data_IF_336635557871
#
_entry.id   IF_336635557871
#
_cell.length_a   1.000
_cell.length_b   1.000
_cell.length_c   1.000
_cell.angle_alpha   90.00
_cell.angle_beta   90.00
_cell.angle_gamma   90.00
#
_symmetry.space_group_name_H-M   'P 1'
#
loop_
_entity.id
_entity.type
_entity.pdbx_description
1 polymer ?
#
# COMPACT_ATOMS: atom_id res chain seq x y z
N UNK A 1 -13.02 22.97 15.19
CA UNK A 1 -13.11 22.54 14.27
C UNK A 1 -12.72 24.03 12.88
N UNK A 2 -11.60 23.71 12.79
CA UNK A 2 -10.86 25.03 12.41
C UNK A 2 -9.32 25.19 11.72
N UNK A 3 -8.70 24.31 13.13
CA UNK A 3 -7.37 24.64 12.94
C UNK A 3 -6.68 23.64 11.43
N UNK A 4 -7.04 22.76 11.39
CA UNK A 4 -5.91 21.55 10.46
C UNK A 4 -6.58 22.28 9.00
N UNK A 5 -7.55 22.81 8.77
CA UNK A 5 -7.91 23.60 7.20
C UNK A 5 -6.51 24.56 7.35
N UNK A 6 -6.31 25.26 8.20
CA UNK A 6 -5.13 26.30 8.01
C UNK A 6 -3.48 25.77 7.64
N UNK A 7 -3.95 24.28 8.32
CA UNK A 7 -2.13 23.62 8.04
C UNK A 7 -1.98 23.30 6.97
N UNK A 8 -2.67 22.23 6.65
CA UNK A 8 -2.52 22.04 4.90
C UNK A 8 -2.94 23.18 3.80
N UNK A 9 -3.15 23.97 4.42
CA UNK A 9 -3.53 24.92 3.65
C UNK A 9 -2.43 26.39 3.79
N UNK A 10 -1.35 26.23 4.61
CA UNK A 10 -0.96 27.36 4.92
C UNK A 10 1.02 27.02 5.42
N UNK A 11 0.73 26.52 4.27
CA UNK A 11 2.54 25.63 5.16
C UNK A 11 3.38 26.61 3.84
N UNK A 12 4.31 28.00 4.48
CA UNK A 12 5.34 29.03 4.55
C UNK A 12 6.07 28.62 6.05
N UNK A 13 5.55 28.25 6.52
CA UNK A 13 6.16 28.18 7.94
C UNK A 13 7.63 26.76 7.94
N UNK A 14 7.21 25.84 7.28
CA UNK A 14 8.18 24.49 7.50
C UNK A 14 9.35 24.97 6.46
N UNK A 15 9.18 25.44 5.76
CA UNK A 15 10.41 26.01 4.51
C UNK A 15 11.65 26.54 5.91
N UNK A 16 11.25 27.72 6.55
CA UNK A 16 12.53 28.55 7.19
C UNK A 16 13.21 27.75 8.39
N UNK A 17 12.37 26.41 8.71
CA UNK A 17 12.92 25.77 10.25
C UNK A 17 13.81 24.60 9.91
N UNK A 18 13.58 23.96 8.62
CA UNK A 18 14.32 23.04 7.94
C UNK A 18 15.47 23.20 7.40
N UNK A 19 15.33 24.75 7.06
CA UNK A 19 16.93 25.48 6.43
C UNK A 19 17.53 25.75 7.07
N UNK A 20 16.98 26.39 8.45
CA UNK A 20 18.58 26.79 9.81
C UNK A 20 18.79 25.48 10.34
N UNK A 21 18.36 24.24 10.43
CA UNK A 21 19.16 22.97 11.04
C UNK A 21 19.90 22.78 10.10
N UNK A 22 20.09 22.84 8.57
CA UNK A 22 21.06 22.77 7.75
C UNK A 22 22.27 23.59 7.66
N UNK A 23 22.36 24.81 7.52
CA UNK A 23 23.29 25.62 7.89
C UNK A 23 23.98 25.66 9.32
N UNK A 24 23.25 25.17 10.26
CA UNK A 24 23.69 25.04 11.64
C UNK A 24 24.96 24.28 12.10
N UNK A 25 24.86 23.06 11.09
CA UNK A 25 25.40 21.83 11.29
C UNK A 25 26.83 21.50 10.48
N UNK A 26 27.37 22.84 9.96
CA UNK A 26 28.38 22.59 8.93
C UNK A 26 29.27 21.52 8.78
N UNK A 27 29.37 20.28 8.11
CA UNK A 27 29.94 19.20 8.44
C UNK A 27 30.69 18.92 6.88
N UNK A 28 32.00 19.19 6.81
CA UNK A 28 32.35 19.02 5.49
C UNK A 28 33.17 17.60 5.50
N UNK A 29 32.99 16.82 4.11
CA UNK A 29 32.99 15.50 3.84
C UNK A 29 34.48 14.92 4.16
N UNK A 30 34.66 13.69 4.55
CA UNK A 30 35.77 13.12 4.67
C UNK A 30 36.14 11.97 4.16
N UNK A 31 37.40 11.81 3.71
CA UNK A 31 37.87 11.06 2.66
C UNK A 31 37.53 9.33 2.59
N UNK A 32 36.28 9.22 3.42
CA UNK A 32 35.97 7.42 3.48
C UNK A 32 35.24 7.00 1.88
N UNK A 33 35.17 8.29 1.28
CA UNK A 33 34.11 7.71 -0.31
C UNK A 33 35.03 7.48 -1.16
N UNK A 34 36.21 7.49 -1.20
CA UNK A 34 36.74 6.94 -2.16
C UNK A 34 36.98 5.27 -2.55
N UNK A 35 36.93 4.55 -2.03
CA UNK A 35 36.55 2.95 -1.70
C UNK A 35 35.26 2.45 -2.13
N UNK A 36 34.59 2.78 -1.81
CA UNK A 36 32.58 2.55 -2.31
C UNK A 36 32.53 2.66 -3.72
N UNK A 37 32.98 3.44 -4.17
CA UNK A 37 32.58 4.04 -5.60
C UNK A 37 33.62 2.71 -6.62
N UNK A 38 34.44 1.58 -6.23
CA UNK A 38 34.68 0.56 -7.23
C UNK A 38 33.28 -0.53 -7.13
N UNK A 39 33.00 -0.47 -5.81
CA UNK A 39 32.24 -1.95 -5.67
C UNK A 39 30.69 -1.27 -6.60
N UNK A 40 29.78 -0.08 -6.65
CA UNK A 40 29.22 0.15 -7.47
C UNK A 40 29.51 0.06 -8.71
N UNK A 41 30.11 0.21 -8.85
CA UNK A 41 30.35 -0.03 -10.88
C UNK A 41 30.34 -1.61 -11.26
N UNK A 42 30.84 -2.17 -10.71
CA UNK A 42 30.79 -3.72 -10.83
C UNK A 42 29.41 -4.22 -10.64
N UNK A 43 28.05 -3.82 -9.76
CA UNK A 43 27.09 -3.78 -9.69
C UNK A 43 26.19 -3.41 -11.10
N UNK A 44 26.66 -2.27 -11.10
CA UNK A 44 25.10 -1.20 -12.21
C UNK A 44 25.65 -2.20 -13.44
N UNK A 45 26.98 -2.42 -13.81
CA UNK A 45 26.90 -3.14 -15.04
C UNK A 45 26.40 -4.43 -15.44
N UNK A 46 26.40 -5.13 -14.19
CA UNK A 46 25.66 -6.77 -14.49
C UNK A 46 23.80 -6.48 -14.11
N UNK A 47 23.47 -5.47 -13.28
CA UNK A 47 22.00 -5.01 -13.81
C UNK A 47 21.51 -4.66 -14.83
N UNK A 48 22.50 -3.66 -15.61
CA UNK A 48 21.95 -2.77 -16.78
C UNK A 48 22.09 -3.87 -17.81
N UNK A 49 23.67 -5.01 -17.50
CA UNK A 49 23.70 -6.33 -18.76
C UNK A 49 22.67 -7.21 -18.87
N UNK A 50 21.98 -7.60 -17.95
CA UNK A 50 20.42 -8.70 -17.67
C UNK A 50 18.88 -7.64 -18.02
N UNK A 51 19.05 -6.18 -17.68
CA UNK A 51 18.02 -5.53 -18.11
C UNK A 51 17.84 -5.17 -19.78
N UNK A 52 18.69 -4.90 -20.36
CA UNK A 52 19.33 -4.70 -21.92
C UNK A 52 19.03 -5.93 -22.52
N UNK A 53 19.10 -7.70 -22.14
CA UNK A 53 19.14 -8.50 -22.74
C UNK A 53 17.53 -8.79 -22.54
N UNK A 54 16.81 -8.74 -21.70
CA UNK A 54 15.33 -8.85 -21.29
C UNK A 54 14.72 -8.19 -22.29
N UNK A 55 14.86 -7.00 -22.35
CA UNK A 55 14.58 -5.90 -23.69
C UNK A 55 14.34 -6.12 -24.80
N UNK A 56 15.86 -6.74 -25.26
CA UNK A 56 15.98 -7.04 -26.83
C UNK A 56 15.30 -8.48 -26.62
N UNK A 57 14.85 -9.27 -25.66
CA UNK A 57 14.55 -10.84 -26.13
C UNK A 57 13.02 -10.29 -25.93
N UNK A 58 12.37 -9.53 -25.30
CA UNK A 58 10.87 -9.36 -25.37
C UNK A 58 10.56 -8.53 -26.93
N UNK A 59 11.64 -7.42 -27.42
CA UNK A 59 11.34 -7.08 -28.73
C UNK A 59 11.37 -7.99 -29.89
N UNK A 60 12.14 -9.08 -29.87
CA UNK A 60 12.46 -10.27 -30.94
C UNK A 60 11.00 -11.19 -30.98
N UNK A 61 10.40 -11.17 -29.50
CA UNK A 61 9.35 -12.14 -30.17
C UNK A 61 8.01 -11.47 -30.07
N UNK A 62 8.03 -9.95 -29.65
CA UNK A 62 7.05 -9.19 -30.34
C UNK A 62 7.07 -9.15 -31.85
N UNK A 63 8.31 -8.58 -32.24
CA UNK A 63 8.97 -8.34 -33.79
C UNK A 63 8.34 -9.64 -34.57
N UNK A 64 8.76 -10.86 -34.09
CA UNK A 64 8.32 -12.47 -35.09
C UNK A 64 7.01 -12.66 -34.80
N UNK A 65 6.19 -12.61 -33.88
CA UNK A 65 4.56 -12.48 -33.83
C UNK A 65 3.81 -11.34 -34.85
N UNK A 66 4.27 -10.86 -34.96
CA UNK A 66 3.85 -9.48 -36.18
C UNK A 66 3.93 -9.61 -37.64
N UNK A 67 4.69 -10.35 -37.88
CA UNK A 67 5.39 -11.40 -39.40
C UNK A 67 4.72 -12.69 -39.91
N UNK A 68 4.09 -13.01 -38.90
CA UNK A 68 2.91 -14.34 -39.63
C UNK A 68 1.74 -14.01 -39.59
N UNK A 69 1.20 -12.91 -39.83
CA UNK A 69 -0.25 -12.87 -40.65
C UNK A 69 -0.43 -12.99 -42.05
N UNK A 70 -1.17 -14.03 -42.33
CA UNK A 70 -1.35 -14.11 -43.95
C UNK A 70 -1.99 -12.57 -44.48
N UNK A 71 -2.09 -12.66 -45.96
CA UNK A 71 -2.45 -11.48 -46.41
C UNK A 71 -3.83 -11.29 -46.89
N UNK A 72 -4.78 -10.21 -47.09
CA UNK A 72 -5.68 -9.58 -47.04
C UNK A 72 -6.32 -9.94 -48.73
N UNK A 73 -7.19 -9.74 -48.94
CA UNK A 73 -8.14 -9.20 -49.95
C UNK A 73 -9.36 -9.07 -50.12
N UNK A 74 -10.21 -8.43 -50.18
CA UNK A 74 -11.89 -8.18 -50.31
C UNK A 74 -12.69 -8.09 -51.47
N UNK A 75 -14.21 -7.46 -51.30
CA UNK A 75 -15.35 -7.65 -52.24
C UNK A 75 -16.29 -8.32 -52.28
N UNK A 76 -17.54 -8.12 -51.48
CA UNK A 76 -18.88 -8.18 -52.85
C UNK A 76 -20.34 -7.68 -51.60
N UNK A 77 -21.03 -6.93 -52.48
CA UNK A 77 -21.64 -6.46 -52.07
C UNK A 77 -22.84 -7.42 -52.42
N UNK A 78 -24.08 -8.00 -51.63
CA UNK A 78 -25.49 -7.64 -52.35
C UNK A 78 -26.31 -7.78 -51.10
N UNK A 79 -28.00 -6.84 -51.66
CA UNK A 79 -28.94 -6.43 -50.89
C UNK A 79 -29.94 -7.22 -50.36
N UNK A 80 -30.62 -6.46 -49.50
CA UNK A 80 -32.09 -6.81 -49.19
C UNK A 80 -32.80 -8.12 -49.14
N UNK A 81 -33.46 -8.23 -47.54
CA UNK A 81 -34.81 -8.37 -47.32
C UNK A 81 -35.05 -8.02 -46.07
N UNK A 82 -36.29 -7.28 -45.74
CA UNK A 82 -37.15 -6.95 -44.62
C UNK A 82 -38.48 -8.04 -44.57
N UNK A 83 -38.61 -8.23 -43.27
CA UNK A 83 -39.88 -8.60 -42.98
C UNK A 83 -40.31 -8.76 -41.44
N UNK A 84 -41.59 -7.72 -41.53
CA UNK A 84 -42.11 -7.86 -39.62
C UNK A 84 -42.76 -9.07 -39.07
N UNK A 85 -42.62 -8.53 -37.48
CA UNK A 85 -43.92 -9.05 -36.70
C UNK A 85 -43.74 -10.21 -35.89
N UNK A 86 -44.03 -10.20 -35.07
CA UNK A 86 -44.76 -10.35 -33.54
C UNK A 86 -44.90 -10.93 -32.60
N UNK A 87 -45.41 -10.64 -31.78
CA UNK A 87 -45.36 -10.72 -29.83
C UNK A 87 -46.11 -12.26 -29.94
N UNK A 88 -45.99 -12.75 -28.79
CA UNK A 88 -46.41 -13.09 -27.05
C UNK A 88 -46.08 -13.92 -26.40
N UNK A 89 -46.43 -13.22 -25.16
CA UNK A 89 -46.04 -14.13 -23.62
C UNK A 89 -46.05 -15.67 -23.96
N UNK A 90 -44.99 -15.87 -22.80
CA UNK A 90 -45.16 -17.07 -21.88
C UNK A 90 -44.48 -17.02 -20.40
N UNK A 91 -45.14 -16.95 -19.05
CA UNK A 91 -44.47 -17.10 -18.27
C UNK A 91 -44.28 -18.75 -18.19
N UNK A 92 -42.82 -18.65 -17.58
CA UNK A 92 -42.65 -19.82 -17.08
C UNK A 92 -41.38 -19.83 -15.50
N UNK A 93 -41.76 -19.70 -14.50
CA UNK A 93 -41.18 -19.49 -13.02
C UNK A 93 -40.24 -20.53 -12.71
N UNK A 94 -38.77 -20.43 -13.17
CA UNK A 94 -37.43 -20.55 -12.71
C UNK A 94 -37.03 -20.00 -11.70
N UNK A 95 -36.53 -21.00 -10.84
CA UNK A 95 -35.42 -20.41 -9.60
C UNK A 95 -34.25 -20.63 -10.21
N UNK A 96 -33.76 -19.53 -10.08
CA UNK A 96 -32.64 -19.33 -10.35
C UNK A 96 -31.76 -18.74 -9.42
N UNK A 97 -31.09 -18.87 -8.47
CA UNK A 97 -29.78 -18.47 -8.16
C UNK A 97 -29.09 -17.35 -8.67
N UNK A 98 -29.70 -16.21 -8.78
CA UNK A 98 -29.14 -14.86 -9.27
C UNK A 98 -27.88 -15.07 -8.31
N UNK A 99 -26.82 -15.43 -8.62
CA UNK A 99 -25.52 -14.45 -8.57
C UNK A 99 -25.88 -12.94 -8.34
N UNK A 100 -25.70 -12.57 -7.67
CA UNK A 100 -25.63 -10.64 -7.52
C UNK A 100 -24.79 -10.41 -8.66
N UNK A 101 -25.14 -10.02 -9.55
CA UNK A 101 -24.28 -9.68 -10.80
C UNK A 101 -23.89 -8.17 -10.08
N UNK A 102 -22.54 -8.03 -9.73
CA UNK A 102 -22.18 -6.43 -9.21
C UNK A 102 -22.29 -5.90 -9.96
N UNK A 103 -22.99 -4.53 -9.37
CA UNK A 103 -22.98 -3.33 -10.73
C UNK A 103 -21.91 -2.89 -11.21
N UNK A 104 -21.22 -3.67 -12.72
CA UNK A 104 -20.02 -2.92 -12.51
C UNK A 104 -19.74 -2.00 -13.58
N UNK A 105 -20.59 -0.90 -13.16
CA UNK A 105 -21.28 0.62 -13.01
C UNK A 105 -20.73 1.12 -11.52
N UNK A 106 -21.07 0.47 -10.79
CA UNK A 106 -20.94 1.31 -9.39
C UNK A 106 -20.36 2.41 -9.28
N UNK A 107 -18.59 1.90 -9.48
CA UNK A 107 -18.17 3.92 -9.73
C UNK A 107 -18.60 4.71 -10.59
N UNK A 108 -19.21 4.16 -11.22
CA UNK A 108 -19.22 5.23 -12.49
C UNK A 108 -20.45 5.61 -12.28
N UNK A 109 -21.31 5.58 -11.58
CA UNK A 109 -22.44 6.03 -11.34
C UNK A 109 -22.42 7.11 -10.11
N UNK A 110 -21.35 6.90 -9.42
CA UNK A 110 -21.64 7.73 -7.87
C UNK A 110 -20.57 8.84 -8.72
N UNK A 111 -20.58 10.16 -7.93
CA UNK A 111 -19.97 11.34 -8.47
C UNK A 111 -18.77 11.18 -7.54
N UNK A 112 -17.40 11.25 -7.76
CA UNK A 112 -16.15 12.06 -7.32
C UNK A 112 -15.80 12.11 -5.72
N UNK A 113 -17.18 13.05 -4.76
CA UNK A 113 -17.37 13.16 -3.64
C UNK A 113 -18.09 11.75 -3.10
N UNK A 114 -18.84 11.37 -3.41
CA UNK A 114 -19.52 9.80 -3.19
C UNK A 114 -19.05 8.91 -2.99
N UNK A 115 -17.69 8.53 -4.03
CA UNK A 115 -16.79 7.46 -3.78
C UNK A 115 -15.78 8.10 -2.77
N UNK A 116 -15.49 9.23 -2.58
CA UNK A 116 -14.63 9.88 -1.39
C UNK A 116 -15.09 9.58 -0.02
N UNK A 117 -16.15 9.56 0.15
CA UNK A 117 -17.09 9.48 1.33
C UNK A 117 -17.22 7.78 1.40
N UNK A 118 -17.46 7.13 0.98
CA UNK A 118 -17.49 5.71 0.60
C UNK A 118 -16.46 4.77 0.89
N UNK A 119 -15.44 5.47 0.14
CA UNK A 119 -14.57 5.02 0.29
C UNK A 119 -13.65 5.12 1.83
N UNK A 120 -13.81 6.27 2.47
CA UNK A 120 -13.63 6.98 4.20
C UNK A 120 -14.65 6.16 4.86
N UNK A 121 -15.63 6.11 4.51
CA UNK A 121 -16.13 4.95 5.70
C UNK A 121 -16.03 3.62 5.49
N UNK A 122 -15.27 3.16 4.47
CA UNK A 122 -15.18 1.85 4.41
C UNK A 122 -13.75 1.91 5.40
N UNK A 123 -12.88 2.58 5.01
CA UNK A 123 -11.70 3.09 6.36
C UNK A 123 -11.60 2.93 7.12
N UNK A 124 -12.89 3.84 7.97
CA UNK A 124 -12.58 4.07 9.05
C UNK A 124 -13.60 2.76 9.28
N UNK A 125 -14.71 2.32 8.90
CA UNK A 125 -14.98 0.60 9.40
C UNK A 125 -14.15 -0.06 9.78
N UNK A 126 -13.00 -0.37 8.53
CA UNK A 126 -11.91 -1.16 9.10
C UNK A 126 -11.19 -0.82 10.48
N UNK A 127 -10.69 1.23 10.52
CA UNK A 127 -9.80 1.03 11.09
C UNK A 127 -10.38 1.30 12.33
N UNK A 128 -11.65 1.11 13.04
CA UNK A 128 -12.99 1.38 13.96
C UNK A 128 -13.14 -0.54 14.73
N UNK A 129 -12.47 -1.22 13.36
CA UNK A 129 -13.25 -2.52 13.28
C UNK A 129 -12.67 -3.90 14.87
N UNK A 130 -11.00 -3.12 15.45
CA UNK A 130 -10.58 -2.98 16.72
C UNK A 130 -10.21 -2.04 17.42
N UNK A 131 -9.82 -2.39 18.69
CA UNK A 131 -9.45 -1.15 19.48
C UNK A 131 -8.08 -1.30 20.24
N UNK A 132 -7.78 -0.01 20.18
CA UNK A 132 -6.41 0.41 20.80
C UNK A 132 -5.58 -0.21 21.31
N UNK A 133 -4.80 -1.20 21.40
CA UNK A 133 -3.96 -2.04 21.88
C UNK A 133 -4.40 -3.12 21.87
N UNK A 134 -5.59 -3.57 20.85
CA UNK A 134 -5.50 -5.17 20.63
C UNK A 134 -4.34 -5.88 20.39
N UNK A 135 -4.31 -6.90 21.14
CA UNK A 135 -2.97 -7.76 21.06
C UNK A 135 -2.93 -8.53 20.08
N UNK A 136 -1.96 -8.46 18.62
CA UNK A 136 -2.09 -9.41 17.61
C UNK A 136 -1.11 -10.46 17.69
N UNK A 137 0.05 -10.31 18.25
CA UNK A 137 0.83 -11.31 18.67
C UNK A 137 0.77 -11.33 20.13
N UNK A 138 0.89 -12.55 20.49
CA UNK A 138 1.68 -12.39 21.83
C UNK A 138 2.69 -14.06 22.22
N UNK A 139 4.00 -13.95 22.81
CA UNK A 139 4.64 -15.00 23.27
C UNK A 139 4.54 -14.85 24.88
N UNK A 140 4.87 -16.51 25.05
CA UNK A 140 5.15 -16.60 26.59
C UNK A 140 6.48 -16.18 27.10
N UNK A 141 6.19 -15.67 28.57
CA UNK A 141 7.67 -14.70 28.50
C UNK A 141 8.79 -15.32 29.19
N UNK A 142 8.79 -16.89 29.22
CA UNK A 142 9.58 -17.84 29.26
C UNK A 142 10.70 -17.87 27.66
N UNK A 143 9.75 -17.23 26.69
CA UNK A 143 10.67 -17.14 25.47
C UNK A 143 11.76 -15.62 25.61
N UNK A 144 11.48 -15.23 26.69
CA UNK A 144 12.25 -13.65 26.50
C UNK A 144 14.05 -14.46 27.69
N UNK A 145 13.99 -15.47 28.11
CA UNK A 145 14.92 -16.16 28.44
C UNK A 145 16.07 -16.61 27.57
N UNK A 146 17.10 -16.29 27.36
CA UNK A 146 18.72 -16.35 26.64
C UNK A 146 18.66 -18.12 26.64
N UNK A 147 18.67 -18.48 25.18
CA UNK A 147 19.06 -20.10 24.93
C UNK A 147 17.31 -20.69 25.50
N UNK A 148 15.93 -20.29 25.37
CA UNK A 148 14.81 -20.85 26.02
C UNK A 148 14.77 -21.50 24.44
N UNK A 149 15.45 -21.43 23.58
CA UNK A 149 14.99 -21.99 22.12
C UNK A 149 13.90 -20.96 21.66
N UNK A 150 14.28 -19.87 20.57
CA UNK A 150 14.22 -19.08 20.17
C UNK A 150 13.01 -19.49 19.29
N UNK A 151 12.13 -18.58 18.88
CA UNK A 151 10.98 -18.60 17.85
C UNK A 151 11.75 -18.28 16.96
N UNK A 152 12.17 -18.40 15.40
CA UNK A 152 12.81 -18.05 14.25
C UNK A 152 12.07 -16.44 13.91
N UNK A 153 12.46 -15.58 13.67
CA UNK A 153 11.83 -14.30 12.72
C UNK A 153 10.59 -14.82 11.76
N UNK A 154 11.11 -15.42 11.22
CA UNK A 154 9.86 -16.44 10.01
C UNK A 154 8.86 -16.75 10.67
N UNK A 155 9.10 -17.67 12.06
CA UNK A 155 7.72 -17.72 12.83
C UNK A 155 7.08 -17.04 13.25
N UNK A 156 7.50 -15.61 13.65
CA UNK A 156 6.75 -14.81 14.62
C UNK A 156 6.42 -13.85 13.37
N UNK A 157 6.88 -13.76 12.03
CA UNK A 157 6.52 -12.92 10.86
C UNK A 157 5.17 -13.71 10.31
N UNK A 158 5.18 -15.35 10.00
CA UNK A 158 4.01 -15.77 9.63
C UNK A 158 3.32 -16.17 10.76
N UNK A 159 2.92 -15.90 12.17
CA UNK A 159 2.11 -16.39 13.22
C UNK A 159 1.37 -14.72 13.12
N UNK A 160 1.73 -13.48 12.82
CA UNK A 160 2.01 -12.37 13.00
C UNK A 160 0.53 -12.20 11.61
N UNK A 161 1.43 -12.45 10.65
CA UNK A 161 0.24 -12.55 9.08
C UNK A 161 -0.68 -13.07 9.16
N UNK A 162 -0.54 -14.43 9.99
CA UNK A 162 -1.70 -15.47 10.33
C UNK A 162 -2.87 -14.91 10.94
N UNK A 163 -2.45 -14.15 11.78
CA UNK A 163 -3.49 -13.74 13.08
C UNK A 163 -4.27 -12.10 12.51
N UNK A 164 -3.51 -11.90 12.04
CA UNK A 164 -3.92 -10.42 10.92
C UNK A 164 -4.89 -10.98 9.81
N UNK A 165 -4.81 -12.03 9.34
CA UNK A 165 -5.82 -12.32 8.02
C UNK A 165 -7.18 -13.03 8.38
N UNK A 166 -6.80 -13.44 9.38
CA UNK A 166 -7.92 -13.92 10.56
C UNK A 166 -8.66 -12.61 11.38
N UNK A 167 -8.25 -11.65 11.52
CA UNK A 167 -8.63 -10.82 12.40
C UNK A 167 -9.28 -9.35 11.19
N UNK A 168 -8.90 -9.60 9.58
CA UNK A 168 -8.78 -8.29 8.73
C UNK A 168 -9.96 -9.09 8.08
N UNK A 169 -9.75 -9.99 7.41
CA UNK A 169 -10.10 -11.20 6.80
C UNK A 169 -10.49 -10.33 5.02
N UNK A 170 -11.51 -9.70 4.75
CA UNK A 170 -11.75 -9.36 3.42
C UNK A 170 -11.90 -7.79 3.34
N UNK A 171 -11.76 -6.69 4.60
CA UNK A 171 -12.01 -5.61 4.81
C UNK A 171 -10.62 -5.05 4.28
N UNK A 172 -9.45 -5.88 4.22
CA UNK A 172 -7.92 -5.64 3.32
C UNK A 172 -7.92 -6.33 2.16
N UNK A 173 -7.16 -5.56 1.48
CA UNK A 173 -6.37 -6.70 -0.06
C UNK A 173 -5.60 -7.76 -0.02
N UNK A 174 -5.17 -8.72 -0.55
CA UNK A 174 -4.17 -9.72 -0.61
C UNK A 174 -2.97 -9.00 -0.87
N UNK A 175 -2.84 -8.27 -1.16
CA UNK A 175 -1.32 -7.31 -1.19
C UNK A 175 -1.23 -6.44 -0.12
N UNK A 176 -1.87 -5.98 1.08
CA UNK A 176 -2.42 -5.62 2.24
C UNK A 176 -0.79 -6.93 3.28
N UNK A 177 -1.22 -7.69 2.83
CA UNK A 177 -0.89 -8.79 4.27
C UNK A 177 0.72 -9.33 3.29
N UNK A 178 0.66 -9.40 1.99
CA UNK A 178 2.11 -9.38 1.23
C UNK A 178 2.89 -8.35 1.18
N UNK A 179 2.92 -7.22 0.92
CA UNK A 179 3.39 -5.85 0.95
C UNK A 179 4.25 -5.89 2.85
N UNK A 180 3.32 -6.06 3.69
CA UNK A 180 3.44 -6.59 5.55
C UNK A 180 4.88 -7.09 5.28
N UNK A 181 4.83 -8.10 4.95
CA UNK A 181 5.43 -9.53 4.93
C UNK A 181 6.93 -9.07 4.34
N UNK A 182 6.50 -8.59 3.44
CA UNK A 182 7.97 -8.10 2.47
C UNK A 182 8.77 -7.39 3.10
N UNK A 183 8.15 -5.87 3.94
CA UNK A 183 8.45 -4.88 5.20
C UNK A 183 8.91 -6.13 6.33
N UNK A 184 8.39 -7.22 6.43
CA UNK A 184 8.90 -8.13 7.83
C UNK A 184 10.69 -9.02 7.51
N UNK A 185 10.71 -8.82 5.94
CA UNK A 185 11.91 -9.71 5.39
C UNK A 185 13.23 -9.14 5.72
N UNK A 186 12.77 -7.52 5.95
CA UNK A 186 13.94 -6.59 5.68
C UNK A 186 14.13 -5.63 7.01
N UNK A 187 12.69 -5.57 7.62
CA UNK A 187 12.46 -5.57 9.28
C UNK A 187 11.86 -6.20 10.50
N UNK A 188 12.83 -6.99 10.04
CA UNK A 188 12.69 -8.50 10.75
C UNK A 188 11.51 -8.38 12.73
N UNK A 189 10.48 -8.90 12.38
CA UNK A 189 9.93 -9.43 13.82
C UNK A 189 11.07 -10.39 14.66
N UNK A 190 10.95 -9.68 16.04
CA UNK A 190 12.37 -10.86 16.61
C UNK A 190 11.80 -10.47 18.20
N UNK A 191 12.96 -11.85 18.80
CA UNK A 191 12.74 -11.33 20.44
C UNK A 191 14.32 -11.21 20.98
N UNK A 192 13.87 -9.64 20.86
CA UNK A 192 15.62 -9.01 21.25
C UNK A 192 15.62 -9.18 23.10
N UNK A 193 17.22 -9.42 23.35
CA UNK A 193 17.23 -9.50 24.76
C UNK A 193 17.00 -8.23 25.81
N UNK A 194 16.73 -7.22 25.38
CA UNK A 194 16.86 -6.21 25.79
C UNK A 194 15.27 -5.92 25.95
N UNK A 195 15.08 -5.31 24.57
CA UNK A 195 13.37 -4.68 24.22
C UNK A 195 12.03 -6.24 24.78
N UNK A 196 12.86 -7.12 24.42
CA UNK A 196 11.98 -8.10 24.27
C UNK A 196 10.97 -8.76 23.00
N UNK A 197 9.97 -9.47 22.17
CA UNK A 197 9.35 -9.05 21.51
C UNK A 197 9.37 -7.92 20.98
N UNK A 198 9.71 -7.48 19.55
CA UNK A 198 9.37 -6.19 18.79
C UNK A 198 9.79 -6.45 17.29
N UNK A 199 9.68 -5.35 16.49
CA UNK A 199 9.78 -5.00 15.04
C UNK A 199 10.85 -4.02 14.85
N UNK A 200 12.12 -4.88 14.59
CA UNK A 200 13.44 -4.58 14.27
C UNK A 200 13.22 -3.51 12.62
N UNK A 201 13.49 -2.05 12.92
CA UNK A 201 13.94 -1.44 12.19
C UNK A 201 15.22 -1.83 11.64
N UNK A 202 15.66 -2.42 9.90
CA UNK A 202 16.87 -2.71 9.69
C UNK A 202 17.30 -1.91 8.84
N UNK A 203 15.90 -1.76 7.66
CA UNK A 203 16.55 -1.50 6.32
C UNK A 203 16.72 0.18 6.18
N UNK A 204 17.55 0.53 5.27
CA UNK A 204 17.42 1.78 5.02
C UNK A 204 16.67 2.44 3.94
N UNK A 205 16.02 1.98 3.39
CA UNK A 205 14.51 2.20 2.32
C UNK A 205 14.01 2.10 3.21
N UNK A 206 13.81 3.59 3.85
CA UNK A 206 12.09 3.91 4.74
C UNK A 206 11.09 3.62 3.98
N UNK A 207 10.69 3.38 3.07
CA UNK A 207 9.36 2.71 2.54
C UNK A 207 8.94 1.04 3.06
N UNK A 208 9.86 0.90 3.50
CA UNK A 208 10.03 -0.64 4.10
C UNK A 208 9.05 -1.07 5.18
N UNK A 209 9.30 0.43 5.57
CA UNK A 209 9.24 0.70 7.68
C UNK A 209 7.26 1.48 7.46
N UNK A 210 7.36 1.58 6.68
CA UNK A 210 5.81 2.55 6.28
C UNK A 210 4.51 1.75 6.60
N UNK A 211 4.78 0.08 6.16
CA UNK A 211 3.95 -0.52 6.42
C UNK A 211 3.43 -1.21 7.68
N UNK A 212 4.56 -1.22 8.80
CA UNK A 212 4.04 -1.15 10.03
C UNK A 212 3.69 0.29 10.75
N UNK A 213 3.18 1.07 10.11
CA UNK A 213 2.37 2.31 10.82
C UNK A 213 1.98 2.14 11.85
N UNK A 214 0.81 1.01 11.43
CA UNK A 214 -0.59 0.43 12.40
C UNK A 214 0.31 -0.60 13.99
N UNK A 215 1.10 -0.63 13.69
CA UNK A 215 1.99 -1.73 14.50
C UNK A 215 2.58 -1.29 15.78
N UNK A 216 2.46 -1.04 17.34
CA UNK A 216 3.73 -0.99 18.09
C UNK A 216 3.99 -2.49 19.30
N UNK A 217 4.45 -2.27 19.83
CA UNK A 217 4.82 -2.78 20.94
C UNK A 217 3.84 -2.25 22.62
N UNK A 218 3.95 -3.39 23.52
CA UNK A 218 3.04 -2.84 24.41
C UNK A 218 3.62 -2.08 25.31
N UNK A 219 4.81 -2.90 25.24
CA UNK A 219 6.39 -1.86 26.45
C UNK A 219 7.54 -1.85 25.22
N UNK A 220 8.50 -0.86 26.50
CA UNK A 220 9.59 -0.93 25.76
C UNK A 220 10.54 -1.64 25.74
N UNK A 221 10.63 -2.24 27.28
CA UNK A 221 11.59 -3.26 27.94
C UNK A 221 11.25 -4.72 27.80
N UNK A 222 11.52 -5.72 27.85
CA UNK A 222 10.75 -6.94 28.03
C UNK A 222 9.89 -7.32 27.59
N UNK A 223 9.55 -7.17 26.32
CA UNK A 223 8.29 -6.96 25.37
C UNK A 223 7.59 -8.19 25.90
N UNK A 224 6.39 -8.53 26.04
CA UNK A 224 5.66 -10.66 24.84
C UNK A 224 4.79 -9.79 24.17
N UNK A 225 4.37 -8.79 23.58
CA UNK A 225 2.83 -8.29 22.79
C UNK A 225 3.59 -7.54 21.69
N UNK A 226 3.00 -7.68 20.44
CA UNK A 226 2.33 -6.51 19.30
C UNK A 226 1.23 -6.43 19.66
N UNK A 227 0.76 -5.24 19.41
CA UNK A 227 -0.47 -4.61 19.15
C UNK A 227 -1.26 -3.44 18.10
N UNK A 228 -1.84 -3.81 17.96
CA UNK A 228 -2.53 -2.89 16.73
C UNK A 228 -3.26 -0.94 17.43
N UNK A 229 -3.08 -0.09 16.67
CA UNK A 229 -3.22 0.79 17.16
C UNK A 229 -4.14 1.83 15.99
N UNK A 230 -5.16 2.48 16.37
CA UNK A 230 -5.62 3.17 16.29
C UNK A 230 -6.17 4.02 16.64
N UNK A 231 -5.44 5.32 17.49
CA UNK A 231 -5.64 6.60 17.74
C UNK A 231 -4.79 7.86 17.27
N UNK A 232 -4.61 7.40 15.71
CA UNK A 232 -4.28 8.24 15.24
C UNK A 232 -5.28 9.25 14.01
N UNK A 233 -4.96 10.32 13.93
CA UNK A 233 -5.99 11.06 13.14
C UNK A 233 -6.22 10.90 11.59
N UNK A 234 -6.77 10.74 11.01
CA UNK A 234 -7.12 10.64 9.52
C UNK A 234 -8.12 11.44 8.66
N UNK A 235 -7.48 10.99 7.55
CA UNK A 235 -8.31 12.29 6.59
C UNK A 235 -8.62 12.17 5.18
N UNK A 236 -9.27 11.89 4.40
CA UNK A 236 -9.44 11.57 2.79
C UNK A 236 -8.44 12.86 1.96
N UNK A 237 -8.09 12.53 1.28
CA UNK A 237 -6.78 12.85 0.55
C UNK A 237 -7.18 13.11 -1.18
N UNK A 238 -7.41 14.55 -1.52
CA UNK A 238 -7.64 14.56 -3.18
C UNK A 238 -6.48 14.25 -3.28
N UNK A 239 -6.32 13.02 -4.10
CA UNK A 239 -4.71 12.77 -4.46
C UNK A 239 -4.66 13.00 -5.66
N UNK A 240 -5.75 13.13 -6.82
CA UNK A 240 -5.91 13.31 -8.12
C UNK A 240 -6.24 14.90 -8.31
N UNK A 241 -6.39 16.05 -8.02
CA UNK A 241 -6.36 17.15 -8.06
C UNK A 241 -5.56 18.11 -7.04
N UNK A 242 -5.03 17.85 -6.44
CA UNK A 242 -4.25 18.29 -5.18
C UNK A 242 -2.93 17.97 -4.78
N UNK A 243 -3.14 17.03 -3.80
CA UNK A 243 -1.78 16.21 -3.32
C UNK A 243 -0.87 15.67 -4.40
N UNK A 244 -1.03 14.99 -5.86
CA UNK A 244 -0.35 14.34 -6.28
C UNK A 244 0.62 15.75 -7.26
N UNK A 245 0.49 16.73 -6.85
CA UNK A 245 0.96 18.37 -8.00
C UNK A 245 1.95 18.51 -6.59
N UNK A 246 1.61 18.58 -5.77
CA UNK A 246 2.05 19.01 -4.59
C UNK A 246 3.64 18.13 -4.66
N UNK A 247 4.81 19.03 -4.62
CA UNK A 247 6.77 18.71 -4.74
C UNK A 247 7.07 17.63 -3.79
N UNK A 248 6.23 17.71 -2.56
CA UNK A 248 6.57 16.37 -1.38
C UNK A 248 6.11 15.80 -1.87
N UNK A 249 5.11 15.47 -2.26
CA UNK A 249 4.35 13.51 -2.76
C UNK A 249 4.31 13.36 -3.99
N UNK A 250 4.32 14.24 -5.51
CA UNK A 250 4.38 13.82 -6.20
C UNK A 250 4.67 12.69 -6.94
N UNK A 251 6.00 12.08 -6.20
CA UNK A 251 6.71 11.37 -6.49
C UNK A 251 6.04 9.42 -5.70
N UNK A 252 5.12 9.89 -5.31
CA UNK A 252 4.90 8.82 -3.90
C UNK A 252 3.94 7.77 -4.73
N UNK A 253 2.82 7.88 -5.86
CA UNK A 253 2.17 7.27 -6.04
C UNK A 253 1.88 7.13 -7.44
N UNK A 254 3.10 7.15 -8.61
CA UNK A 254 3.21 7.17 -9.80
C UNK A 254 2.89 5.95 -10.52
N UNK A 255 2.74 5.20 -10.53
CA UNK A 255 2.21 4.03 -10.57
C UNK A 255 0.94 3.62 -10.95
N UNK A 256 -0.01 4.40 -10.36
CA UNK A 256 -1.33 4.37 -10.97
C UNK A 256 -1.87 5.81 -11.75
N UNK A 257 -2.71 5.16 -12.89
CA UNK A 257 -3.80 6.00 -13.57
C UNK A 257 -4.64 7.24 -12.85
N UNK A 258 -4.19 7.79 -12.26
CA UNK A 258 -5.00 8.63 -11.37
C UNK A 258 -6.10 9.57 -12.41
N UNK A 259 -5.58 9.79 -13.67
CA UNK A 259 -6.77 10.79 -14.57
C UNK A 259 -7.87 9.55 -14.88
N UNK A 260 -7.55 8.37 -14.76
CA UNK A 260 -8.84 7.30 -15.55
C UNK A 260 -8.94 6.40 -14.83
N UNK A 261 -8.90 6.21 -14.00
CA UNK A 261 -8.88 5.02 -12.93
C UNK A 261 -9.45 5.04 -11.70
N UNK A 262 -10.88 5.03 -11.66
CA UNK A 262 -11.95 5.18 -10.43
C UNK A 262 -11.84 4.79 -9.79
N UNK A 263 -10.90 3.31 -9.55
CA UNK A 263 -10.87 2.30 -8.50
C UNK A 263 -9.77 2.32 -7.45
N UNK A 264 -9.13 3.62 -7.01
CA UNK A 264 -8.40 3.76 -5.82
C UNK A 264 -9.19 5.55 -5.22
N UNK A 265 -8.69 5.37 -4.02
CA UNK A 265 -8.77 6.73 -3.14
C UNK A 265 -7.57 6.26 -2.09
N UNK A 266 -7.26 7.75 -1.40
CA UNK A 266 -6.14 8.01 -0.82
C UNK A 266 -6.62 8.26 0.59
N UNK A 267 -6.20 7.66 1.63
CA UNK A 267 -6.36 8.30 2.87
C UNK A 267 -4.93 8.91 3.39
N UNK A 268 -5.43 9.96 3.82
CA UNK A 268 -3.81 10.55 4.72
C UNK A 268 -4.22 10.14 6.69
N UNK A 269 -2.82 10.00 6.71
CA UNK A 269 -2.86 9.53 8.23
C UNK A 269 -2.12 10.17 9.05
N UNK A 270 -1.71 11.30 10.33
CA UNK A 270 -0.95 12.12 10.36
C UNK A 270 -0.29 11.36 12.26
N UNK A 271 0.76 11.00 12.06
CA UNK A 271 1.47 10.46 12.96
C UNK A 271 2.61 11.30 13.36
N UNK A 272 2.33 12.74 13.19
CA UNK A 272 3.63 13.04 13.82
C UNK A 272 4.12 13.38 15.18
N UNK A 273 2.61 13.37 16.28
CA UNK A 273 2.71 13.11 17.32
C UNK A 273 2.14 11.88 17.89
N UNK A 274 2.47 11.14 17.39
CA UNK A 274 2.23 9.41 18.07
C UNK A 274 3.79 9.70 18.76
N UNK A 275 2.76 8.46 19.82
CA UNK A 275 4.08 7.87 20.56
C UNK A 275 4.04 6.53 20.33
N UNK A 276 5.29 5.95 19.87
CA UNK A 276 4.99 4.55 19.46
C UNK A 276 6.59 4.20 20.31
N UNK A 277 6.36 2.92 21.05
CA UNK A 277 7.90 2.32 21.33
C UNK A 277 8.74 1.54 19.92
N UNK A 278 7.75 1.19 19.11
CA UNK A 278 9.24 1.21 17.81
C UNK A 278 9.21 2.27 17.11
N UNK A 279 10.33 2.66 16.02
CA UNK A 279 10.55 4.20 15.13
C UNK A 279 9.14 4.18 14.61
N UNK A 280 8.82 5.99 14.78
CA UNK A 280 7.75 6.28 14.56
C UNK A 280 8.49 6.45 12.76
N UNK A 281 6.16 6.88 12.01
CA UNK A 281 6.49 6.83 10.68
C UNK A 281 5.76 8.94 10.93
N UNK A 282 6.11 9.81 10.78
CA UNK A 282 5.70 11.13 10.65
C UNK A 282 3.96 11.31 10.04
N UNK A 283 3.75 10.98 8.50
CA UNK A 283 2.78 10.71 7.66
C UNK A 283 2.74 9.93 6.94
N UNK A 284 1.59 9.20 6.96
CA UNK A 284 1.42 7.46 5.86
C UNK A 284 0.21 8.06 5.21
N UNK A 285 0.08 7.84 3.40
CA UNK A 285 -0.94 7.93 2.68
C UNK A 285 -1.22 5.68 2.47
N UNK A 286 -2.17 6.17 2.47
CA UNK A 286 -2.85 4.59 2.49
C UNK A 286 -4.08 4.41 1.37
N UNK A 287 -3.48 3.43 0.40
CA UNK A 287 -4.64 3.76 -0.78
C UNK A 287 -5.76 2.20 -0.52
N UNK A 288 -6.76 3.20 -0.91
CA UNK A 288 -8.10 2.65 -0.94
C UNK A 288 -8.13 1.70 -2.35
N UNK A 289 -8.62 0.18 -2.19
CA UNK A 289 -9.01 -0.05 -3.71
C UNK A 289 -10.40 -0.44 -3.71
N UNK A 290 -11.58 -0.11 -4.75
CA UNK A 290 -12.98 -0.44 -4.51
C UNK A 290 -12.53 -2.34 -5.47
N UNK A 291 -12.99 -3.03 -4.87
CA UNK A 291 -12.89 -4.89 -5.50
C UNK A 291 -14.22 -5.16 -5.81
N UNK A 292 -14.63 -5.09 -7.26
CA UNK A 292 -15.66 -5.32 -8.13
C UNK A 292 -16.18 -6.40 -7.67
N UNK A 293 -15.29 -7.55 -7.27
CA UNK A 293 -15.77 -8.88 -7.28
C UNK A 293 -16.54 -9.19 -5.84
N UNK A 294 -15.77 -8.33 -4.85
CA UNK A 294 -16.53 -8.41 -3.40
C UNK A 294 -17.68 -7.03 -3.42
N UNK A 295 -17.68 -6.24 -4.51
CA UNK A 295 -18.29 -4.93 -4.52
C UNK A 295 -18.28 -3.94 -3.18
N UNK A 296 -16.95 -3.51 -2.69
CA UNK A 296 -16.88 -2.98 -1.78
C UNK A 296 -15.34 -2.78 -2.11
N UNK A 297 -15.01 -1.29 -1.47
CA UNK A 297 -13.77 -1.35 -0.72
C UNK A 297 -13.12 -1.82 0.19
N UNK A 298 -11.29 -1.63 -0.25
CA UNK A 298 -10.47 -2.45 1.10
C UNK A 298 -9.19 -1.61 0.82
N UNK A 299 -8.69 -1.76 2.51
CA UNK A 299 -7.47 -1.35 2.25
C UNK A 299 -6.19 -1.79 1.64
N UNK A 300 -5.27 -1.16 0.99
CA UNK A 300 -4.30 -2.04 0.00
C UNK A 300 -2.91 -1.88 1.11
N UNK A 301 -2.27 -2.79 0.46
CA UNK A 301 -0.74 -2.67 1.25
C UNK A 301 0.41 -1.80 0.47
N UNK A 302 -0.57 -0.72 -0.34
CA UNK A 302 0.51 0.33 -1.14
C UNK A 302 -0.12 1.52 0.03
N UNK A 303 1.45 2.11 -0.22
CA UNK A 303 1.73 2.87 1.13
C UNK A 303 2.41 3.76 0.66
N UNK A 304 2.38 4.94 0.99
CA UNK A 304 3.16 6.25 0.98
C UNK A 304 3.41 7.05 2.21
N UNK A 305 4.47 7.99 2.21
CA UNK A 305 4.54 8.45 3.42
C UNK A 305 6.16 9.25 3.81
N UNK A 306 6.28 9.86 4.77
CA UNK A 306 7.14 10.80 5.35
C UNK A 306 7.53 10.17 6.81
N UNK A 307 9.13 9.72 6.97
CA UNK A 307 9.51 9.10 8.17
C UNK A 307 9.95 10.24 8.29
#
# INVERSE_FOLDING_TARGET
>A
MNGLKEFFGNIPMFQKQVEREIEEKGIEPSEGIKKMEFSRQVIRNLVIGVLVVGILAFVGISYFNNKNQPPVTPTATTESKESNQSETSGEATENSSQAVQGSSDHLLKLSAKERADEATEAFESWYKSFSNGDVILEINKELLKEGSGGTSPIELQTKLIDNLKAKFGDKVSDDFYTSLQTSFNFNPVIVDGSKGLTISKQNDDQSQWLNTWFLDTEKTEQNTKIVLRNDFPFEWVDWRNDARHREAYKNIFTQLDWDNDLSYEVVGINLTESKKNVEGVSIAFVIMKYNEKLDKWQVTGSIGGII
#
